data_IF_298833001972
#
_entry.id   IF_298833001972
#
_cell.length_a   1.000
_cell.length_b   1.000
_cell.length_c   1.000
_cell.angle_alpha   90.00
_cell.angle_beta   90.00
_cell.angle_gamma   90.00
#
_symmetry.space_group_name_H-M   'P 1'
#
loop_
_entity.id
_entity.type
_entity.pdbx_description
1 polymer ?
#
# COMPACT_ATOMS: atom_id res chain seq x y z
N UNK A 1 76.89 14.71 33.27
CA UNK A 1 76.65 15.54 32.12
C UNK A 1 75.52 14.55 31.45
N UNK A 2 74.38 15.09 31.90
CA UNK A 2 73.39 14.11 31.89
C UNK A 2 72.70 15.12 30.79
N UNK A 3 71.85 14.63 29.76
CA UNK A 3 71.21 14.77 28.45
C UNK A 3 69.40 14.53 29.09
N UNK A 4 68.28 15.58 29.36
CA UNK A 4 67.22 15.23 29.18
C UNK A 4 66.48 15.60 27.91
N UNK A 5 65.97 14.18 27.28
CA UNK A 5 65.17 14.33 26.08
C UNK A 5 63.64 14.91 26.54
N UNK A 6 63.17 15.62 25.93
CA UNK A 6 62.03 15.77 25.97
C UNK A 6 61.48 15.12 25.09
N UNK A 7 60.18 14.34 25.42
CA UNK A 7 59.02 13.29 24.39
C UNK A 7 57.62 14.74 24.37
N UNK A 8 57.55 15.26 23.15
CA UNK A 8 56.10 15.97 23.35
C UNK A 8 54.92 14.79 22.28
N UNK A 9 54.20 14.76 23.09
CA UNK A 9 53.05 14.46 23.16
C UNK A 9 52.34 14.66 22.19
N UNK A 10 51.93 14.29 21.21
CA UNK A 10 50.88 14.53 19.95
C UNK A 10 49.88 14.19 20.47
N UNK A 11 48.65 15.14 20.62
CA UNK A 11 47.24 14.44 20.79
C UNK A 11 46.56 14.82 20.02
N UNK A 12 45.95 13.31 19.14
CA UNK A 12 45.19 13.80 18.22
C UNK A 12 43.98 13.77 18.45
N UNK A 13 43.03 15.13 18.29
CA UNK A 13 42.32 15.20 18.05
C UNK A 13 41.12 14.57 17.15
N UNK A 14 40.44 13.33 17.53
CA UNK A 14 39.31 13.24 16.87
C UNK A 14 38.32 13.80 16.69
N UNK A 15 38.11 14.37 15.17
CA UNK A 15 37.16 15.22 14.89
C UNK A 15 35.47 14.19 14.48
N UNK A 16 34.92 14.19 15.18
CA UNK A 16 33.31 13.73 15.18
C UNK A 16 32.80 14.38 14.04
N UNK A 17 32.79 13.87 12.74
CA UNK A 17 31.50 14.52 11.73
C UNK A 17 30.44 14.10 12.12
N UNK A 18 29.37 14.75 13.18
CA UNK A 18 28.06 14.52 12.85
C UNK A 18 27.71 14.56 11.36
N UNK A 19 27.49 13.24 10.94
CA UNK A 19 26.52 13.29 9.54
C UNK A 19 25.20 14.08 10.03
N UNK A 20 24.89 15.25 9.42
CA UNK A 20 23.75 15.49 9.51
C UNK A 20 22.54 14.80 8.36
N UNK A 21 21.26 14.73 8.49
CA UNK A 21 20.20 14.01 8.30
C UNK A 21 20.17 14.76 6.81
N UNK A 22 20.37 13.99 5.86
CA UNK A 22 20.30 14.75 4.71
C UNK A 22 18.49 14.19 4.03
N UNK A 23 18.27 15.89 4.23
CA UNK A 23 17.04 16.06 3.90
C UNK A 23 16.88 15.32 2.97
N UNK A 24 15.84 14.29 2.56
CA UNK A 24 15.29 14.13 0.84
C UNK A 24 14.94 15.37 0.69
N UNK A 25 15.37 15.58 -0.71
CA UNK A 25 14.46 16.66 -1.44
C UNK A 25 13.13 16.14 -1.66
N UNK A 26 12.35 16.78 -1.75
CA UNK A 26 10.59 16.55 -2.68
C UNK A 26 10.99 16.24 -3.88
N UNK A 27 10.66 15.25 -4.24
CA UNK A 27 10.89 15.06 -6.03
C UNK A 27 9.37 14.81 -6.67
N UNK A 28 8.96 16.19 -6.86
CA UNK A 28 7.63 15.61 -7.93
C UNK A 28 7.74 14.84 -8.46
N UNK A 29 6.59 13.79 -8.34
CA UNK A 29 6.28 12.70 -9.47
C UNK A 29 5.80 13.30 -10.59
N UNK A 30 6.21 11.92 -12.02
CA UNK A 30 6.01 12.20 -13.27
C UNK A 30 4.99 12.11 -13.48
N UNK A 31 4.44 13.07 -14.30
CA UNK A 31 2.77 12.79 -15.18
C UNK A 31 2.28 11.07 -15.50
N UNK A 32 2.98 10.55 -15.91
CA UNK A 32 2.83 9.43 -16.03
C UNK A 32 2.23 8.15 -14.90
N UNK A 33 3.52 8.66 -13.33
CA UNK A 33 3.38 8.24 -12.31
C UNK A 33 2.00 8.79 -11.73
N UNK A 34 1.26 10.08 -11.57
CA UNK A 34 0.22 10.90 -11.80
C UNK A 34 -0.91 9.82 -12.09
N UNK A 35 -0.81 9.70 -13.21
CA UNK A 35 -1.65 8.91 -14.41
C UNK A 35 -1.58 7.68 -13.50
N UNK A 36 -1.01 6.61 -13.39
CA UNK A 36 -0.76 5.57 -12.87
C UNK A 36 -1.61 5.64 -11.32
N UNK A 37 -1.44 6.27 -10.47
CA UNK A 37 -1.90 6.77 -9.13
C UNK A 37 -3.26 6.93 -9.14
N UNK A 38 -3.33 7.63 -10.08
CA UNK A 38 -5.10 7.91 -10.09
C UNK A 38 -5.87 6.86 -10.88
N UNK A 39 -5.52 5.75 -11.93
CA UNK A 39 -6.26 5.11 -12.13
C UNK A 39 -6.28 3.90 -11.37
N UNK A 40 -5.37 3.63 -10.46
CA UNK A 40 -4.97 2.28 -9.66
C UNK A 40 -6.02 2.70 -8.09
N UNK A 41 -6.33 4.48 -8.11
CA UNK A 41 -6.96 4.71 -6.99
C UNK A 41 -8.41 4.13 -7.55
N UNK A 42 -9.11 4.91 -8.95
CA UNK A 42 -10.32 4.09 -9.16
C UNK A 42 -10.34 2.62 -9.23
N UNK A 43 -9.40 1.87 -9.49
CA UNK A 43 -9.86 0.89 -9.39
C UNK A 43 -10.10 0.16 -8.11
N UNK A 44 -9.34 0.77 -6.89
CA UNK A 44 -9.49 0.31 -5.38
C UNK A 44 -11.41 1.49 -5.27
N UNK A 45 -11.42 2.00 -5.59
CA UNK A 45 -12.65 3.26 -5.64
C UNK A 45 -13.69 2.18 -5.99
N UNK A 46 -13.54 1.10 -6.99
CA UNK A 46 -14.70 0.70 -7.32
C UNK A 46 -14.83 -0.86 -6.90
N UNK A 47 -13.55 -1.17 -6.07
CA UNK A 47 -14.63 -2.41 -5.03
C UNK A 47 -15.22 -1.78 -3.97
N UNK A 48 -15.76 -0.95 -3.45
CA UNK A 48 -16.78 -0.17 -2.80
C UNK A 48 -17.92 -0.15 -2.97
N UNK A 49 -18.13 -0.36 -4.81
CA UNK A 49 -19.42 0.26 -5.33
C UNK A 49 -20.43 -1.25 -5.77
N UNK A 50 -21.35 -1.39 -5.20
CA UNK A 50 -22.02 -2.57 -5.06
C UNK A 50 -22.75 -3.49 -6.27
N UNK A 51 -22.89 -2.60 -7.07
CA UNK A 51 -23.14 -2.98 -8.46
C UNK A 51 -21.57 -3.49 -9.41
N UNK A 52 -20.75 -4.10 -8.34
CA UNK A 52 -19.70 -4.86 -8.72
C UNK A 52 -19.68 -6.48 -8.06
N UNK A 53 -20.83 -6.28 -7.10
CA UNK A 53 -21.14 -7.30 -6.71
C UNK A 53 -22.19 -8.49 -7.60
N UNK A 54 -21.73 -9.72 -7.50
CA UNK A 54 -22.91 -10.59 -8.51
C UNK A 54 -22.35 -10.23 -9.49
N UNK A 55 -21.44 -9.08 -10.60
CA UNK A 55 -20.86 -8.90 -11.33
C UNK A 55 -20.06 -9.85 -12.57
N UNK A 56 -19.87 -10.74 -11.84
CA UNK A 56 -19.24 -12.06 -12.83
C UNK A 56 -19.49 -11.49 -14.66
N UNK A 57 -18.54 -11.13 -15.75
CA UNK A 57 -18.98 -11.03 -17.14
C UNK A 57 -19.34 -9.56 -17.20
N UNK A 58 -19.43 -8.82 -16.37
CA UNK A 58 -19.73 -7.31 -16.87
C UNK A 58 -18.25 -6.67 -16.77
N UNK A 59 -18.62 -5.51 -16.85
CA UNK A 59 -17.83 -4.24 -16.85
C UNK A 59 -18.13 -3.47 -15.16
N UNK A 60 -16.82 -2.96 -15.05
CA UNK A 60 -16.38 -2.65 -14.24
C UNK A 60 -17.00 -1.15 -14.13
N UNK A 61 -18.08 -0.89 -13.04
CA UNK A 61 -18.29 0.44 -12.79
C UNK A 61 -18.47 1.30 -11.40
N UNK A 62 -18.96 3.04 -11.64
CA UNK A 62 -18.75 3.08 -9.87
C UNK A 62 -20.34 3.73 -10.04
N UNK A 63 -20.70 3.56 -9.23
CA UNK A 63 -22.66 4.06 -9.30
C UNK A 63 -22.94 5.71 -8.62
N UNK A 64 -21.16 6.03 -7.95
CA UNK A 64 -21.25 7.37 -7.64
C UNK A 64 -20.24 8.18 -8.52
N UNK A 65 -19.86 7.41 -9.35
CA UNK A 65 -19.14 8.37 -11.06
C UNK A 65 -17.58 8.21 -10.40
N UNK A 66 -17.28 7.89 -9.41
CA UNK A 66 -15.73 8.07 -8.60
C UNK A 66 -14.64 7.10 -9.49
N UNK A 67 -15.07 6.95 -10.79
CA UNK A 67 -14.47 5.60 -11.23
C UNK A 67 -14.47 5.49 -13.14
N UNK A 68 -14.41 7.42 -13.29
CA UNK A 68 -14.23 7.52 -14.50
C UNK A 68 -13.66 6.86 -15.65
N UNK A 69 -12.54 6.50 -15.45
CA UNK A 69 -10.92 5.99 -16.61
C UNK A 69 -11.15 4.82 -16.37
N UNK A 70 -11.83 4.11 -15.50
CA UNK A 70 -11.85 2.75 -15.12
C UNK A 70 -13.31 2.71 -15.86
N UNK A 71 -14.32 2.84 -16.21
CA UNK A 71 -15.75 2.70 -16.81
C UNK A 71 -15.51 3.39 -18.42
N UNK A 72 -14.16 4.01 -18.78
CA UNK A 72 -14.03 4.72 -19.72
C UNK A 72 -12.88 3.40 -20.97
N UNK A 73 -12.89 2.32 -20.01
CA UNK A 73 -12.39 1.52 -20.44
C UNK A 73 -13.15 -0.22 -21.07
N UNK A 74 -12.45 -1.12 -22.04
CA UNK A 74 -12.77 -2.45 -21.88
C UNK A 74 -12.67 -3.45 -20.61
N UNK A 75 -13.31 -3.19 -19.76
CA UNK A 75 -13.37 -4.30 -18.70
C UNK A 75 -14.21 -5.35 -18.64
N UNK A 76 -13.99 -6.24 -17.98
CA UNK A 76 -14.92 -7.09 -17.33
C UNK A 76 -14.53 -7.56 -16.66
N UNK A 77 -15.00 -7.91 -15.66
CA UNK A 77 -14.88 -8.63 -13.80
C UNK A 77 -15.06 -10.11 -14.27
N UNK A 78 -13.87 -10.59 -13.91
CA UNK A 78 -13.55 -12.61 -13.95
C UNK A 78 -14.17 -13.13 -12.63
N UNK A 79 -13.50 -12.47 -12.00
CA UNK A 79 -14.01 -13.38 -10.47
C UNK A 79 -14.15 -12.27 -9.82
N UNK A 80 -15.25 -12.86 -8.51
CA UNK A 80 -15.36 -12.12 -6.77
C UNK A 80 -15.00 -13.01 -5.84
N UNK A 81 -14.94 -11.98 -4.93
CA UNK A 81 -14.54 -12.95 -3.26
C UNK A 81 -15.48 -12.28 -2.65
N UNK A 82 -16.25 -12.85 -1.17
CA UNK A 82 -16.44 -11.77 -0.60
C UNK A 82 -17.12 -13.15 0.03
N UNK A 83 -15.42 -13.48 1.47
CA UNK A 83 -15.59 -14.05 2.18
C UNK A 83 -15.23 -13.75 3.44
N UNK A 84 -15.84 -14.29 4.49
CA UNK A 84 -16.13 -13.86 6.08
C UNK A 84 -14.64 -14.39 6.50
N UNK A 85 -13.62 -13.81 7.18
CA UNK A 85 -12.71 -14.34 8.01
C UNK A 85 -12.83 -13.18 9.79
N UNK A 86 -12.45 -14.28 10.61
CA UNK A 86 -12.37 -13.94 11.95
C UNK A 86 -12.26 -12.15 12.62
N UNK A 87 -11.20 -11.80 11.39
CA UNK A 87 -10.91 -10.30 11.48
C UNK A 87 -11.75 -9.41 10.47
N UNK A 88 -12.77 -9.95 9.84
CA UNK A 88 -13.47 -9.11 9.05
C UNK A 88 -13.83 -9.80 7.53
N UNK A 89 -14.58 -9.13 6.53
CA UNK A 89 -15.06 -9.65 5.27
C UNK A 89 -14.19 -8.66 4.92
N UNK A 90 -13.30 -10.17 3.58
CA UNK A 90 -12.49 -9.83 2.56
C UNK A 90 -13.16 -10.02 1.69
N UNK A 91 -12.97 -8.65 0.79
CA UNK A 91 -14.19 -9.02 -0.51
C UNK A 91 -13.37 -8.06 -1.52
N UNK A 92 -13.76 -8.02 -2.84
CA UNK A 92 -13.00 -7.80 -4.56
C UNK A 92 -13.17 -8.54 -5.22
N UNK A 93 -12.78 -8.40 -6.08
CA UNK A 93 -12.60 -8.78 -7.11
C UNK A 93 -11.27 -8.54 -8.39
N UNK A 94 -11.13 -9.98 -9.35
CA UNK A 94 -10.63 -9.99 -10.22
C UNK A 94 -11.29 -9.50 -11.88
N UNK A 95 -10.06 -8.65 -12.39
CA UNK A 95 -10.87 -8.70 -13.99
C UNK A 95 -9.84 -8.36 -14.47
N UNK A 96 -10.21 -8.10 -15.56
CA UNK A 96 -9.41 -7.96 -16.68
C UNK A 96 -9.99 -6.14 -17.22
N UNK A 97 -8.59 -5.71 -17.88
CA UNK A 97 -8.85 -4.47 -18.71
C UNK A 97 -8.41 -4.39 -19.77
N UNK A 98 -8.85 -4.45 -21.00
CA UNK A 98 -8.21 -4.90 -21.89
C UNK A 98 -7.88 -3.79 -22.81
N UNK A 99 -8.15 -2.36 -22.62
CA UNK A 99 -7.49 -1.46 -22.77
C UNK A 99 -6.06 -0.92 -22.67
N UNK A 100 -5.84 -1.21 -21.10
CA UNK A 100 -4.81 -1.06 -20.95
C UNK A 100 -4.44 -2.61 -20.63
N UNK A 101 -4.67 -3.25 -21.03
CA UNK A 101 -3.43 -4.81 -20.54
C UNK A 101 -3.17 -5.18 -19.45
N UNK A 102 -4.38 -5.00 -18.35
CA UNK A 102 -4.27 -5.28 -17.24
C UNK A 102 -4.74 -6.36 -16.81
N UNK A 103 -4.74 -6.90 -15.50
CA UNK A 103 -5.42 -8.08 -14.98
C UNK A 103 -4.96 -7.49 -13.72
N UNK A 104 -6.14 -7.03 -13.21
CA UNK A 104 -6.22 -6.71 -11.71
C UNK A 104 -7.19 -6.88 -10.30
N UNK A 105 -6.43 -6.83 -9.42
CA UNK A 105 -7.12 -7.39 -8.44
C UNK A 105 -7.49 -6.22 -7.37
N UNK A 106 -8.45 -6.20 -7.32
CA UNK A 106 -8.83 -4.82 -6.50
C UNK A 106 -9.75 -5.48 -4.97
N UNK A 107 -8.74 -5.07 -3.72
CA UNK A 107 -9.49 -5.64 -2.30
C UNK A 107 -10.00 -4.65 -1.70
N UNK A 108 -11.58 -4.61 -1.36
CA UNK A 108 -12.02 -3.63 -0.96
C UNK A 108 -11.87 -3.08 0.62
N UNK A 109 -11.43 -1.94 1.05
CA UNK A 109 -11.77 -1.50 2.18
C UNK A 109 -12.72 -2.04 3.45
N UNK A 110 -12.82 -1.56 4.47
CA UNK A 110 -13.75 -1.56 5.87
C UNK A 110 -15.15 -0.66 5.36
N UNK A 111 -16.25 -1.14 5.21
CA UNK A 111 -17.19 -0.50 5.09
C UNK A 111 -17.57 0.45 6.37
N UNK A 112 -17.14 0.33 7.47
CA UNK A 112 -17.13 1.15 8.95
C UNK A 112 -16.01 1.16 9.85
N UNK A 113 -15.28 2.14 9.06
CA UNK A 113 -13.91 2.54 9.25
C UNK A 113 -13.09 2.72 10.79
N UNK A 114 -14.61 3.75 11.67
CA UNK A 114 -14.59 3.29 13.35
C UNK A 114 -14.82 2.40 14.04
N UNK A 115 -15.44 1.09 13.80
CA UNK A 115 -15.53 0.04 14.08
C UNK A 115 -14.17 -0.56 13.94
N UNK A 116 -13.57 -0.27 12.39
CA UNK A 116 -12.40 -0.97 12.35
C UNK A 116 -11.05 -0.55 13.44
N UNK A 117 -11.05 0.56 12.57
CA UNK A 117 -10.06 1.22 14.32
C UNK A 117 -10.07 0.74 15.32
N UNK A 118 -11.31 0.45 16.05
CA UNK A 118 -11.79 0.69 17.39
C UNK A 118 -11.46 -0.65 17.71
N UNK A 119 -11.47 -1.98 16.73
CA UNK A 119 -10.98 -3.46 17.16
C UNK A 119 -9.97 -3.64 16.53
N UNK A 120 -9.13 -2.85 15.83
CA UNK A 120 -7.66 -3.50 14.80
C UNK A 120 -6.87 -4.22 16.09
N UNK A 121 -6.23 -5.02 16.40
CA UNK A 121 -5.39 -6.02 17.09
C UNK A 121 -4.10 -5.71 17.02
N UNK A 122 -3.44 -5.17 17.59
CA UNK A 122 -1.81 -5.47 17.19
C UNK A 122 -0.91 -6.40 17.50
N UNK A 123 -1.55 -7.50 17.00
CA UNK A 123 -1.03 -8.82 17.35
C UNK A 123 -0.17 -9.61 16.24
N UNK A 124 0.89 -9.82 16.28
CA UNK A 124 2.01 -9.99 15.22
C UNK A 124 1.50 -12.04 14.99
N UNK A 125 1.94 -12.15 14.16
CA UNK A 125 1.95 -13.60 14.03
C UNK A 125 2.91 -13.79 13.12
N UNK A 126 3.74 -15.09 13.17
CA UNK A 126 4.91 -15.71 12.49
C UNK A 126 4.79 -15.74 10.78
N UNK A 127 5.28 -14.94 10.13
CA UNK A 127 5.18 -14.86 8.54
C UNK A 127 6.72 -15.12 8.01
N UNK A 128 7.21 -16.15 8.42
CA UNK A 128 8.44 -16.90 8.28
C UNK A 128 8.49 -17.63 7.08
N UNK A 129 7.34 -17.97 6.33
CA UNK A 129 6.75 -18.14 5.29
C UNK A 129 6.94 -17.36 3.95
N UNK A 130 7.12 -16.53 4.37
CA UNK A 130 7.06 -15.29 3.31
C UNK A 130 8.51 -15.07 3.52
N UNK A 131 9.35 -14.52 4.64
CA UNK A 131 10.55 -14.15 5.02
C UNK A 131 11.05 -14.27 5.95
N UNK A 132 12.38 -14.56 6.05
CA UNK A 132 13.04 -14.92 7.50
C UNK A 132 13.08 -13.76 8.21
N UNK A 133 12.58 -14.49 9.32
CA UNK A 133 12.29 -13.19 10.49
C UNK A 133 11.37 -12.21 10.63
N UNK A 134 10.16 -12.39 9.34
CA UNK A 134 9.30 -11.71 9.29
C UNK A 134 7.97 -11.92 9.92
N UNK A 135 7.49 -11.51 11.05
CA UNK A 135 6.35 -10.93 11.28
C UNK A 135 4.89 -10.07 10.54
N UNK A 136 4.04 -10.71 10.81
CA UNK A 136 2.83 -9.84 9.84
C UNK A 136 1.37 -9.56 11.19
N UNK A 137 0.87 -8.68 10.22
CA UNK A 137 -0.44 -8.64 11.36
C UNK A 137 -1.23 -9.32 11.27
N UNK A 138 -1.49 -10.43 12.36
CA UNK A 138 -2.03 -11.41 12.19
C UNK A 138 -3.47 -11.29 11.58
N UNK A 139 -4.15 -10.62 11.89
CA UNK A 139 -5.55 -10.62 10.70
C UNK A 139 -5.66 -10.78 9.73
N UNK A 140 -4.59 -9.50 9.32
CA UNK A 140 -4.44 -8.95 8.00
C UNK A 140 -3.86 -10.33 6.97
N UNK A 141 -3.27 -11.16 7.49
CA UNK A 141 -2.54 -12.44 7.03
C UNK A 141 -3.33 -13.37 6.96
N UNK A 142 -4.10 -13.64 8.18
CA UNK A 142 -5.54 -14.73 7.95
C UNK A 142 -6.76 -14.52 7.02
N UNK A 143 -7.02 -12.66 7.00
CA UNK A 143 -7.57 -12.33 5.94
C UNK A 143 -7.35 -12.59 4.35
N UNK A 144 -5.80 -12.27 4.33
CA UNK A 144 -5.31 -12.86 3.23
C UNK A 144 -5.70 -14.06 2.62
N UNK A 145 -4.78 -15.22 3.93
CA UNK A 145 -5.00 -16.64 3.54
C UNK A 145 -6.32 -17.43 3.18
N UNK A 146 -7.61 -16.23 3.41
CA UNK A 146 -8.96 -16.87 3.48
C UNK A 146 -9.61 -16.95 2.01
N UNK A 147 -8.56 -15.91 1.39
CA UNK A 147 -9.01 -16.59 -0.59
C UNK A 147 -7.51 -16.67 -1.20
N UNK A 148 -6.56 -16.89 -0.84
CA UNK A 148 -5.64 -16.74 -1.41
C UNK A 148 -5.22 -18.06 -2.44
N UNK A 149 -5.75 -18.95 -1.89
CA UNK A 149 -5.76 -20.54 -2.76
C UNK A 149 -6.77 -20.15 -4.08
N UNK A 150 -7.90 -19.70 -4.03
CA UNK A 150 -8.73 -19.49 -5.19
C UNK A 150 -8.48 -18.53 -5.66
N UNK A 151 -8.43 -17.55 -5.31
CA UNK A 151 -7.76 -16.30 -5.98
C UNK A 151 -6.50 -16.53 -6.69
N UNK A 152 -5.49 -17.30 -6.29
CA UNK A 152 -4.47 -17.49 -7.23
C UNK A 152 -4.42 -18.11 -8.04
N UNK A 153 -5.76 -19.22 -8.23
CA UNK A 153 -6.04 -20.73 -8.94
C UNK A 153 -6.51 -19.33 -10.21
N UNK A 154 -7.73 -18.35 -9.92
CA UNK A 154 -8.13 -17.69 -10.74
C UNK A 154 -7.20 -16.54 -11.74
N UNK A 155 -6.31 -15.82 -11.08
CA UNK A 155 -4.85 -15.23 -11.71
C UNK A 155 -4.23 -16.13 -12.29
N UNK A 156 -4.28 -17.39 -12.11
CA UNK A 156 -3.15 -18.36 -13.21
C UNK A 156 -4.28 -18.48 -14.61
N UNK A 157 -5.28 -18.66 -14.05
CA UNK A 157 -6.57 -18.95 -15.54
C UNK A 157 -6.69 -17.50 -16.46
N UNK A 158 -6.94 -16.55 -15.53
CA UNK A 158 -6.70 -15.24 -16.06
C UNK A 158 -5.42 -15.24 -17.23
N UNK A 159 -3.86 -15.51 -17.05
CA UNK A 159 -3.13 -15.59 -17.07
C UNK A 159 -2.78 -15.98 -18.19
N UNK A 160 -3.48 -17.33 -18.23
CA UNK A 160 -3.65 -18.03 -19.35
C UNK A 160 -3.91 -17.47 -20.55
N UNK A 161 -5.06 -16.84 -20.36
CA UNK A 161 -5.98 -16.41 -21.17
C UNK A 161 -5.52 -14.96 -21.97
N UNK A 162 -5.29 -14.33 -20.75
CA UNK A 162 -4.50 -12.90 -21.24
C UNK A 162 -2.93 -12.75 -21.44
N UNK A 163 -2.18 -13.86 -22.09
CA UNK A 163 -1.04 -13.56 -21.86
C UNK A 163 -0.08 -12.31 -22.46
N UNK A 164 1.00 -11.91 -21.46
CA UNK A 164 1.52 -10.47 -21.44
C UNK A 164 0.79 -9.38 -21.44
N UNK A 165 -0.54 -9.41 -20.38
CA UNK A 165 -1.25 -8.50 -19.40
C UNK A 165 -0.18 -8.30 -17.96
N UNK A 166 -0.33 -7.06 -17.70
CA UNK A 166 0.23 -6.78 -16.48
C UNK A 166 -0.86 -7.38 -15.30
N UNK A 167 -0.01 -7.69 -14.25
CA UNK A 167 -1.26 -8.19 -12.90
C UNK A 167 -0.64 -6.79 -11.87
N UNK A 168 -1.74 -6.24 -11.45
CA UNK A 168 -1.45 -5.46 -10.65
C UNK A 168 -2.61 -5.77 -9.55
N UNK A 169 -2.23 -5.25 -8.50
CA UNK A 169 -2.83 -5.57 -7.23
C UNK A 169 -3.21 -4.26 -6.30
N UNK A 170 -4.23 -3.79 -6.33
CA UNK A 170 -4.63 -2.92 -5.36
C UNK A 170 -5.98 -2.54 -4.41
N UNK A 171 -5.91 -1.59 -3.17
CA UNK A 171 -6.97 -1.98 -2.49
C UNK A 171 -6.43 -0.07 -1.62
N UNK A 172 -7.30 0.16 -1.22
CA UNK A 172 -7.60 1.04 0.10
C UNK A 172 -8.05 0.66 1.78
N UNK A 173 -7.62 1.34 2.32
CA UNK A 173 -7.67 1.15 3.80
C UNK A 173 -7.31 -0.58 4.07
N UNK A 174 -7.52 -0.60 4.92
CA UNK A 174 -7.66 -2.34 4.84
C UNK A 174 -7.81 -3.25 3.52
N UNK A 175 -8.22 -3.19 2.54
CA UNK A 175 -8.04 -3.58 1.44
C UNK A 175 -6.68 -3.23 1.09
N UNK A 176 -5.86 -1.98 1.21
CA UNK A 176 -4.48 -1.81 0.71
C UNK A 176 -3.06 -2.70 1.53
N UNK A 177 -3.75 -3.01 2.69
CA UNK A 177 -3.08 -3.92 3.93
C UNK A 177 -3.45 -5.46 2.89
N UNK A 178 -4.42 -5.46 2.60
CA UNK A 178 -4.18 -7.25 1.92
C UNK A 178 -3.92 -7.39 0.83
N UNK A 179 -4.01 -6.02 -0.49
CA UNK A 179 -3.15 -5.88 -1.56
C UNK A 179 -1.77 -5.81 -1.11
N UNK A 180 -1.26 -5.40 -0.32
CA UNK A 180 0.31 -6.13 0.08
C UNK A 180 0.74 -7.04 0.38
N UNK A 181 -0.15 -7.69 1.11
CA UNK A 181 0.85 -9.10 1.89
C UNK A 181 0.42 -10.38 0.50
N UNK A 182 -1.05 -9.47 -0.21
CA UNK A 182 -1.20 -10.46 -1.43
C UNK A 182 -0.33 -10.76 -2.62
N UNK A 183 0.50 -9.68 -2.80
CA UNK A 183 1.40 -9.07 -3.78
C UNK A 183 2.58 -9.59 -3.56
N UNK A 184 3.35 -9.45 -2.21
CA UNK A 184 4.33 -10.10 -1.81
C UNK A 184 4.13 -11.70 -2.12
N UNK A 185 2.95 -12.11 -1.65
CA UNK A 185 2.78 -13.95 -1.52
C UNK A 185 2.90 -14.26 -3.19
N UNK A 186 2.22 -13.41 -3.89
CA UNK A 186 2.07 -14.04 -5.14
C UNK A 186 3.47 -13.82 -6.16
N UNK A 187 4.30 -12.47 -5.77
CA UNK A 187 5.66 -12.49 -6.02
C UNK A 187 6.49 -13.87 -5.35
N UNK A 188 6.33 -14.12 -4.17
CA UNK A 188 7.00 -15.44 -3.87
C UNK A 188 6.16 -16.02 -4.74
N UNK A 189 5.50 -16.71 -5.06
CA UNK A 189 4.88 -17.62 -5.87
C UNK A 189 4.90 -17.49 -7.75
N UNK A 190 6.30 -16.57 -7.97
CA UNK A 190 6.67 -16.67 -9.39
C UNK A 190 5.73 -15.87 -10.13
N UNK A 191 4.60 -14.89 -9.42
CA UNK A 191 3.96 -13.76 -10.40
C UNK A 191 4.98 -12.32 -10.08
N UNK A 192 4.54 -11.26 -10.95
CA UNK A 192 5.00 -10.05 -11.08
C UNK A 192 4.41 -9.08 -10.71
N UNK A 193 3.37 -8.92 -9.48
CA UNK A 193 2.79 -7.93 -9.50
C UNK A 193 3.02 -6.55 -9.32
N UNK A 194 2.63 -5.25 -9.88
CA UNK A 194 2.23 -4.05 -9.19
C UNK A 194 1.55 -3.67 -8.23
N UNK A 195 2.10 -3.40 -7.11
CA UNK A 195 1.34 -3.29 -6.24
C UNK A 195 0.80 -1.28 -5.82
N UNK A 196 -0.65 -0.82 -5.98
CA UNK A 196 -1.19 0.24 -5.36
C UNK A 196 -1.94 0.39 -4.01
N UNK A 197 -1.13 1.14 -3.34
CA UNK A 197 -2.49 0.81 -1.86
C UNK A 197 -2.37 2.45 -1.45
N UNK A 198 -3.63 2.97 -1.32
CA UNK A 198 -4.51 4.18 -0.73
C UNK A 198 -4.38 3.93 0.76
N UNK A 199 -3.92 4.41 1.90
CA UNK A 199 -4.05 4.82 2.98
C UNK A 199 -4.25 3.66 3.89
N UNK A 200 -3.26 2.34 3.40
CA UNK A 200 -3.08 1.31 3.81
C UNK A 200 -2.49 1.64 5.57
N UNK A 201 -2.68 0.86 6.60
CA UNK A 201 -2.12 0.62 7.37
C UNK A 201 -0.96 -0.27 7.64
N UNK A 202 0.21 -0.21 8.56
CA UNK A 202 1.12 -1.21 8.65
C UNK A 202 0.95 -2.37 8.43
N UNK A 203 1.84 -3.44 8.23
CA UNK A 203 1.11 -4.51 7.72
C UNK A 203 2.06 -5.57 8.48
N UNK A 204 3.22 -4.60 9.09
CA UNK A 204 3.83 -6.13 9.80
C UNK A 204 5.30 -5.58 10.28
N UNK A 205 6.10 -6.42 11.06
CA UNK A 205 7.68 -5.61 11.52
C UNK A 205 8.20 -5.29 10.64
N UNK A 206 9.62 -4.75 11.48
CA UNK A 206 10.61 -4.26 10.23
C UNK A 206 11.17 -5.24 9.15
N UNK A 207 11.14 -6.14 9.42
CA UNK A 207 12.09 -7.07 8.50
C UNK A 207 10.80 -7.39 7.34
N UNK A 208 9.60 -7.57 7.51
CA UNK A 208 8.58 -7.67 6.37
C UNK A 208 8.80 -6.45 5.71
N UNK A 209 8.83 -5.25 6.46
CA UNK A 209 8.70 -3.79 5.90
C UNK A 209 9.66 -3.88 4.48
N UNK A 210 10.88 -3.96 5.36
CA UNK A 210 12.43 -3.74 4.52
C UNK A 210 12.14 -5.07 3.58
N UNK A 211 11.58 -6.31 3.33
CA UNK A 211 11.36 -7.56 2.43
C UNK A 211 10.36 -6.82 1.40
N UNK A 212 9.36 -6.57 1.51
CA UNK A 212 8.50 -5.36 1.07
C UNK A 212 8.85 -4.56 -0.14
N UNK A 213 10.03 -3.93 0.68
CA UNK A 213 11.19 -2.34 -0.10
C UNK A 213 11.69 -3.40 -1.26
N UNK A 214 12.69 -4.11 -0.88
CA UNK A 214 13.49 -4.65 -1.63
C UNK A 214 12.95 -5.61 -2.93
N UNK A 215 11.79 -5.92 -2.77
CA UNK A 215 11.46 -6.47 -4.24
C UNK A 215 10.59 -5.38 -5.00
N UNK A 216 10.39 -4.12 -4.60
CA UNK A 216 10.35 -3.16 -5.35
C UNK A 216 8.74 -3.18 -5.85
N UNK A 217 8.28 -2.56 -7.08
CA UNK A 217 7.06 -2.04 -7.87
C UNK A 217 6.14 -1.97 -6.64
N UNK A 218 6.28 -1.45 -5.64
CA UNK A 218 5.23 -0.74 -4.41
C UNK A 218 5.08 0.46 -4.56
N UNK A 219 3.73 1.02 -4.65
CA UNK A 219 2.90 2.34 -4.81
C UNK A 219 2.23 2.38 -3.65
N UNK A 220 2.72 2.95 -2.24
CA UNK A 220 1.85 3.00 -1.18
C UNK A 220 1.81 4.49 -0.96
N UNK A 221 0.61 4.89 -1.57
CA UNK A 221 0.14 6.30 -1.37
C UNK A 221 -0.69 6.62 0.34
N UNK A 222 -0.32 7.83 0.73
CA UNK A 222 -0.84 8.40 1.94
C UNK A 222 -1.25 10.03 1.47
N UNK A 223 -2.21 10.21 2.27
CA UNK A 223 -2.73 11.45 2.26
C UNK A 223 -2.83 12.60 3.58
N UNK A 224 -2.58 13.72 2.91
CA UNK A 224 -1.89 14.54 4.52
C UNK A 224 -1.86 13.96 5.96
N UNK A 225 -2.77 14.12 6.90
CA UNK A 225 -2.37 13.01 7.89
C UNK A 225 -3.17 12.46 8.71
N UNK A 226 -3.45 11.44 7.84
CA UNK A 226 -4.59 10.34 7.50
C UNK A 226 -4.46 9.61 8.70
N UNK A 227 -5.26 9.15 9.36
CA UNK A 227 -4.74 8.19 10.51
C UNK A 227 -4.67 7.13 10.36
N UNK A 228 -5.06 6.85 9.32
CA UNK A 228 -5.00 4.96 9.04
C UNK A 228 -3.66 4.14 8.56
N UNK A 229 -2.57 4.97 8.25
CA UNK A 229 -1.17 4.61 7.27
C UNK A 229 -0.66 4.86 8.93
N UNK A 230 -1.07 5.33 9.57
CA UNK A 230 -0.46 5.49 11.21
C UNK A 230 -0.55 4.48 12.35
N UNK A 231 -1.61 3.43 12.16
CA UNK A 231 -1.92 2.09 12.73
C UNK A 231 -1.53 0.83 12.28
N UNK A 232 -1.41 -0.21 13.07
CA UNK A 232 -0.84 -0.12 13.91
C UNK A 232 0.38 0.82 14.54
N UNK A 233 0.41 1.57 15.82
CA UNK A 233 1.46 1.77 15.95
C UNK A 233 2.86 1.47 15.83
N UNK A 234 3.77 2.36 15.40
CA UNK A 234 5.01 2.22 15.40
C UNK A 234 6.28 1.84 16.74
N UNK A 235 5.56 2.34 17.47
CA UNK A 235 6.09 2.30 19.24
C UNK A 235 5.71 0.42 19.69
N UNK A 236 5.00 -0.19 18.97
CA UNK A 236 4.42 -1.64 19.29
C UNK A 236 5.43 -2.48 18.27
N UNK A 237 6.20 -1.84 17.25
CA UNK A 237 7.27 -3.07 16.29
C UNK A 237 6.90 -2.65 14.78
N UNK A 238 5.97 -2.20 14.61
CA UNK A 238 4.62 -2.14 13.24
C UNK A 238 6.24 -0.91 12.66
N UNK A 239 6.18 -1.83 10.85
CA UNK A 239 7.24 -0.73 10.43
C UNK A 239 6.04 -0.25 8.65
N UNK A 240 5.80 0.92 8.20
CA UNK A 240 5.92 0.48 6.87
C UNK A 240 7.40 0.52 6.00
N UNK A 241 6.86 0.01 4.72
CA UNK A 241 7.79 0.00 3.35
C UNK A 241 7.95 1.14 2.83
N UNK A 242 8.87 1.18 1.82
CA UNK A 242 9.12 2.49 1.13
C UNK A 242 8.85 2.01 -0.28
N UNK A 243 9.17 2.91 -1.16
CA UNK A 243 8.69 4.54 -1.01
C UNK A 243 7.39 4.39 -0.16
N UNK A 244 7.02 5.76 0.15
CA UNK A 244 5.83 6.65 0.56
C UNK A 244 5.71 7.65 -0.58
N UNK A 245 4.03 7.65 -1.26
CA UNK A 245 3.78 8.58 -2.25
C UNK A 245 2.72 9.55 -1.55
N UNK A 246 3.35 10.88 -0.87
CA UNK A 246 2.39 11.52 0.36
C UNK A 246 2.08 12.47 -0.31
N UNK A 247 0.49 12.47 -0.41
CA UNK A 247 -0.04 13.71 -0.91
C UNK A 247 -0.53 14.62 0.39
N UNK A 248 -0.07 15.88 0.27
CA UNK A 248 -0.19 17.28 0.87
C UNK A 248 -0.86 18.25 0.65
N UNK A 249 -1.91 18.16 -0.72
CA UNK A 249 -3.35 18.59 -0.98
C UNK A 249 -4.00 18.47 -0.04
N UNK A 250 -5.03 19.27 0.59
CA UNK A 250 -5.87 19.08 1.27
C UNK A 250 -7.52 18.33 0.24
N UNK A 251 -8.51 17.91 1.22
CA UNK A 251 -9.28 17.25 1.14
C UNK A 251 -10.40 17.88 -0.29
N UNK A 252 -10.95 17.13 -0.77
CA UNK A 252 -11.44 17.77 -2.35
C UNK A 252 -10.39 18.49 -3.59
N UNK A 253 -9.39 18.76 -3.13
CA UNK A 253 -8.54 19.02 -4.40
C UNK A 253 -7.99 18.35 -5.15
N UNK A 254 -7.88 18.71 -6.01
CA UNK A 254 -7.38 18.15 -7.94
C UNK A 254 -5.85 18.07 -7.08
N UNK A 255 -5.51 16.65 -7.20
CA UNK A 255 -4.02 16.67 -6.93
C UNK A 255 -2.98 16.52 -8.35
N UNK A 256 -2.33 17.41 -8.09
CA UNK A 256 -1.11 17.43 -9.36
C UNK A 256 0.45 16.91 -8.43
N UNK A 257 0.96 16.80 -9.75
CA UNK A 257 2.03 16.30 -9.37
C UNK A 257 3.34 16.84 -8.61
N UNK A 258 3.34 18.08 -8.35
CA UNK A 258 3.67 19.01 -7.13
C UNK A 258 2.95 18.69 -5.70
N UNK A 259 2.37 17.65 -5.78
CA UNK A 259 1.20 17.76 -4.77
C UNK A 259 1.56 16.44 -3.89
N UNK A 260 2.66 16.38 -4.64
CA UNK A 260 3.15 14.24 -4.41
C UNK A 260 4.38 14.88 -3.18
N UNK A 261 4.82 14.61 -2.55
CA UNK A 261 6.33 14.45 -1.99
C UNK A 261 6.52 12.45 -1.81
N UNK A 262 7.55 12.24 -2.44
CA UNK A 262 8.18 10.91 -2.48
C UNK A 262 9.42 10.55 -0.82
N UNK A 263 8.59 10.08 -0.33
CA UNK A 263 9.65 9.78 1.06
C UNK A 263 10.09 8.11 0.58
N UNK A 264 11.34 8.47 1.00
CA UNK A 264 12.25 6.77 0.98
C UNK A 264 12.82 6.58 2.41
N UNK A 265 12.25 5.30 3.00
CA UNK A 265 12.97 4.79 3.72
C UNK A 265 12.14 3.76 4.95
N UNK A 266 12.56 2.61 5.02
CA UNK A 266 11.62 1.78 5.53
C UNK A 266 11.82 2.34 7.27
N UNK A 267 10.35 2.38 7.73
CA UNK A 267 9.89 2.90 8.91
C UNK A 267 9.72 4.23 9.05
N UNK A 268 10.02 5.07 8.02
CA UNK A 268 10.54 6.42 8.08
C UNK A 268 9.29 7.37 9.13
N UNK A 269 9.88 8.47 9.45
CA UNK A 269 9.37 9.03 10.17
C UNK A 269 8.64 10.52 9.61
N UNK A 270 9.04 10.74 8.02
CA UNK A 270 8.67 11.98 7.72
C UNK A 270 7.15 11.29 6.71
N UNK A 271 6.75 12.49 5.84
CA UNK A 271 5.51 12.52 5.13
C UNK A 271 4.04 12.17 5.94
N UNK A 272 3.52 11.42 6.04
CA UNK A 272 2.19 11.55 6.70
C UNK A 272 2.20 10.60 8.41
N UNK A 273 3.77 10.20 8.61
CA UNK A 273 4.35 9.49 9.88
C UNK A 273 4.22 10.79 10.40
N UNK A 274 4.78 11.91 10.01
CA UNK A 274 5.29 12.63 10.62
C UNK A 274 4.36 13.83 11.07
N UNK A 275 3.18 13.93 10.48
CA UNK A 275 1.95 14.80 11.17
C UNK A 275 1.75 14.42 12.21
N UNK A 276 1.01 15.72 13.08
CA UNK A 276 0.79 15.68 14.37
C UNK A 276 -0.72 16.07 14.76
N UNK A 277 -1.26 16.12 13.89
CA UNK A 277 -3.48 15.88 14.37
C UNK A 277 -3.58 14.98 13.03
N UNK A 278 -4.09 13.73 13.44
CA UNK A 278 -4.24 12.63 12.74
C UNK A 278 -5.83 12.83 12.35
N UNK A 279 -6.27 12.42 11.02
CA UNK A 279 -7.41 12.61 11.08
C UNK A 279 -8.39 11.86 10.23
N UNK A 280 -9.33 11.04 10.19
CA UNK A 280 -10.33 9.79 9.66
C UNK A 280 -10.78 10.93 8.39
N UNK A 281 -11.13 11.76 8.33
CA UNK A 281 -11.71 12.54 7.16
C UNK A 281 -10.68 12.50 6.10
N UNK A 282 -9.45 12.73 6.39
CA UNK A 282 -8.34 12.97 4.89
C UNK A 282 -8.32 11.11 4.56
N UNK A 283 -8.86 10.31 4.85
CA UNK A 283 -8.88 9.03 4.87
C UNK A 283 -9.63 8.29 3.69
N UNK A 284 -10.42 9.20 3.18
CA UNK A 284 -12.00 9.21 1.77
C UNK A 284 -11.23 9.80 0.66
N UNK A 285 -10.05 10.63 0.63
CA UNK A 285 -9.58 11.10 -0.20
C UNK A 285 -8.18 10.91 -1.05
N UNK A 286 -8.30 10.30 -1.79
CA UNK A 286 -7.38 9.78 -2.71
C UNK A 286 -7.07 9.60 -4.38
N UNK A 287 -6.57 11.06 -4.55
CA UNK A 287 -6.81 11.40 -5.87
C UNK A 287 -7.98 11.61 -6.46
N UNK A 288 -9.59 11.80 -5.50
CA UNK A 288 -10.40 11.36 -5.90
C UNK A 288 -11.17 10.97 -4.50
N UNK A 289 -12.51 10.84 -4.00
CA UNK A 289 -13.65 10.38 -3.08
C UNK A 289 -13.57 9.35 -3.43
N UNK A 290 -12.17 7.76 -2.87
CA UNK A 290 -12.37 6.51 -2.99
C UNK A 290 -13.64 5.95 -2.97
N UNK A 291 -13.81 6.12 -1.28
CA UNK A 291 -15.36 5.16 -1.04
C UNK A 291 -16.30 5.71 -0.85
N UNK A 292 -16.92 6.21 -1.83
CA UNK A 292 -17.78 7.07 -2.42
C UNK A 292 -18.97 6.17 -2.31
N UNK A 293 -19.04 5.15 -2.96
CA UNK A 293 -19.81 4.08 -2.89
C UNK A 293 -19.79 2.60 -1.49
N UNK A 294 -19.22 3.31 -0.47
CA UNK A 294 -19.64 2.80 0.53
C UNK A 294 -21.01 2.52 1.36
#
# INVERSE_FOLDING_TARGET
MLLLGRLWSIAALAALTVAAPSRSVPRDVSADVLGQLTLFSQWAAASYCTNNSNSTGDGVSCEQGNCPLVESADTTTLYEFDETSSYGDVAGFLAVDKTNKLLVVSFRGSRTLSNWIANINFGFTDASSICSGCEAHGGFLEAWEAVAADLTSKIKAAKATYSGYTLVVTGHSYGGALATLGGIVLRNGGYEPSVYTYGQPRVGNKALAQYITDQGSLWRVTHTDDLVPKVPPATVGFSHASPEYWITSGDNTTVTSSDIDVIVGVGSKSGNAGTLNPDTAAHNWYLGHIDACK
#
